data_IF_358497908098
#
_entry.id   IF_358497908098
#
_cell.length_a   1.000
_cell.length_b   1.000
_cell.length_c   1.000
_cell.angle_alpha   90.00
_cell.angle_beta   90.00
_cell.angle_gamma   90.00
#
_symmetry.space_group_name_H-M   'P 1'
#
loop_
_entity.id
_entity.type
_entity.pdbx_description
1 polymer ?
#
# COMPACT_ATOMS: atom_id res chain seq x y z
N UNK A 1 -7.31 -30.86 -34.51
CA UNK A 1 -7.35 -29.62 -35.42
C UNK A 1 -8.16 -28.65 -34.39
N UNK A 2 -7.58 -28.23 -33.18
CA UNK A 2 -7.46 -26.87 -32.83
C UNK A 2 -8.50 -25.70 -32.77
N UNK A 3 -8.97 -25.31 -31.80
CA UNK A 3 -8.46 -23.51 -31.16
C UNK A 3 -8.84 -23.81 -30.00
N UNK A 4 -8.03 -23.80 -28.97
CA UNK A 4 -8.02 -23.07 -27.50
C UNK A 4 -7.28 -21.73 -27.91
N UNK A 5 -7.96 -20.79 -27.57
CA UNK A 5 -7.46 -19.44 -27.90
C UNK A 5 -8.40 -18.71 -27.29
N UNK A 6 -7.95 -17.97 -25.74
CA UNK A 6 -7.75 -16.72 -25.35
C UNK A 6 -9.13 -16.20 -24.80
N UNK A 7 -9.24 -16.57 -23.70
CA UNK A 7 -10.16 -15.92 -22.48
C UNK A 7 -9.13 -15.04 -22.15
N UNK A 8 -9.11 -13.68 -22.26
CA UNK A 8 -8.45 -12.90 -21.54
C UNK A 8 -9.16 -11.97 -20.38
N UNK A 9 -9.14 -13.00 -19.77
CA UNK A 9 -9.82 -12.61 -18.60
C UNK A 9 -9.02 -11.24 -18.35
N UNK A 10 -9.72 -10.38 -17.86
CA UNK A 10 -8.99 -8.90 -17.94
C UNK A 10 -8.88 -8.96 -16.27
N UNK A 11 -7.16 -8.61 -16.31
CA UNK A 11 -6.85 -8.58 -14.94
C UNK A 11 -7.94 -6.96 -13.92
N UNK A 12 -9.04 -7.39 -13.48
CA UNK A 12 -9.16 -6.11 -12.87
C UNK A 12 -8.75 -5.86 -11.70
N UNK A 13 -7.74 -5.04 -11.62
CA UNK A 13 -7.21 -4.68 -10.26
C UNK A 13 -8.35 -3.96 -9.46
N UNK A 14 -8.36 -5.65 -8.44
CA UNK A 14 -9.84 -5.86 -7.91
C UNK A 14 -9.80 -4.68 -6.90
N UNK A 15 -8.91 -3.53 -6.09
CA UNK A 15 -8.95 -2.86 -5.23
C UNK A 15 -7.64 -2.38 -5.11
N UNK A 16 -7.62 -1.58 -3.87
CA UNK A 16 -5.70 -1.64 -3.76
C UNK A 16 -5.05 -2.30 -2.42
N UNK A 17 -6.41 -3.06 -2.22
CA UNK A 17 -5.29 -4.68 -1.27
C UNK A 17 -5.40 -5.98 -2.44
N UNK A 18 -5.43 -5.87 -3.50
CA UNK A 18 -5.38 -6.96 -4.27
C UNK A 18 -6.92 -8.29 -3.85
N UNK A 19 -7.91 -7.80 -3.44
CA UNK A 19 -9.42 -7.91 -2.84
C UNK A 19 -8.59 -9.05 -1.30
N UNK A 20 -7.42 -8.13 -0.63
CA UNK A 20 -7.78 -8.95 0.56
C UNK A 20 -8.54 -8.58 1.74
N UNK A 21 -8.82 -9.16 2.50
CA UNK A 21 -9.79 -8.77 3.79
C UNK A 21 -9.15 -7.64 4.61
N UNK A 22 -10.06 -6.59 4.68
CA UNK A 22 -9.82 -5.00 5.52
C UNK A 22 -8.83 -5.50 7.10
N UNK A 23 -9.74 -6.63 7.89
CA UNK A 23 -8.72 -7.05 8.38
C UNK A 23 -8.03 -8.09 8.97
N UNK A 24 -7.99 -9.01 7.96
CA UNK A 24 -6.73 -9.53 7.68
C UNK A 24 -5.32 -8.85 7.39
N UNK A 25 -5.96 -7.90 6.86
CA UNK A 25 -5.13 -6.47 6.28
C UNK A 25 -4.05 -5.97 7.09
N UNK A 26 -4.93 -5.44 7.97
CA UNK A 26 -5.02 -4.41 8.95
C UNK A 26 -3.92 -5.37 9.91
N UNK A 27 -4.67 -6.48 10.37
CA UNK A 27 -3.59 -7.84 11.75
C UNK A 27 -2.26 -7.88 10.75
N UNK A 28 -1.98 -7.67 9.70
CA UNK A 28 -0.86 -8.60 8.78
C UNK A 28 0.36 -7.18 9.10
N UNK A 29 -0.11 -5.96 9.01
CA UNK A 29 0.17 -5.07 9.04
C UNK A 29 0.81 -5.23 10.51
N UNK A 30 -0.03 -4.70 11.13
CA UNK A 30 0.04 -4.38 12.93
C UNK A 30 1.27 -5.69 13.20
N UNK A 31 1.09 -7.18 12.87
CA UNK A 31 2.44 -8.04 12.81
C UNK A 31 3.64 -7.65 12.29
N UNK A 32 3.83 -6.93 11.34
CA UNK A 32 4.72 -7.03 10.78
C UNK A 32 5.48 -5.77 11.71
N UNK A 33 4.42 -4.49 11.82
CA UNK A 33 5.32 -3.66 12.61
C UNK A 33 5.48 -3.62 14.21
N UNK A 34 4.70 -5.00 14.62
CA UNK A 34 5.50 -5.15 16.19
C UNK A 34 6.24 -5.73 16.03
N UNK A 35 6.87 -6.48 14.89
CA UNK A 35 8.12 -7.26 14.92
C UNK A 35 9.58 -6.10 14.81
N UNK A 36 8.71 -5.09 13.91
CA UNK A 36 9.75 -4.24 13.62
C UNK A 36 9.69 -3.05 15.43
N UNK A 37 9.58 -3.39 16.09
CA UNK A 37 9.11 -2.83 17.56
C UNK A 37 8.94 -1.44 18.11
N UNK A 38 7.93 -0.56 16.79
CA UNK A 38 7.15 0.47 16.41
C UNK A 38 6.48 1.01 17.66
N UNK A 39 5.96 2.33 17.86
CA UNK A 39 5.49 2.83 19.03
C UNK A 39 4.00 2.64 18.86
N UNK A 40 3.38 2.85 19.67
CA UNK A 40 1.80 2.31 19.98
C UNK A 40 0.99 3.27 19.17
N UNK A 41 1.22 4.29 18.84
CA UNK A 41 0.46 5.65 17.85
C UNK A 41 0.99 4.65 16.06
N UNK A 42 1.99 4.37 15.94
CA UNK A 42 2.17 3.71 14.66
C UNK A 42 1.30 2.13 14.80
N UNK A 43 1.66 1.87 16.08
CA UNK A 43 0.50 0.25 15.94
C UNK A 43 -1.15 0.80 15.46
N UNK A 44 -1.63 1.35 16.54
CA UNK A 44 -2.77 2.23 16.20
C UNK A 44 -3.22 2.64 15.07
N UNK A 45 -2.24 3.36 14.18
CA UNK A 45 -2.65 3.64 13.22
C UNK A 45 -2.98 2.50 12.09
N UNK A 46 -1.96 1.53 11.99
CA UNK A 46 -2.22 0.22 11.37
C UNK A 46 -3.03 -0.44 11.75
N UNK A 47 -3.58 -0.41 13.13
CA UNK A 47 -5.04 -0.66 13.36
C UNK A 47 -6.09 -0.26 12.40
N UNK A 48 -6.08 0.59 12.27
CA UNK A 48 -7.31 1.94 11.60
C UNK A 48 -6.77 2.02 10.29
N UNK A 49 -6.00 1.22 9.60
CA UNK A 49 -5.70 1.46 8.51
C UNK A 49 -6.53 1.12 7.00
N UNK A 50 -7.86 0.66 7.08
CA UNK A 50 -8.87 0.61 6.77
C UNK A 50 -10.11 1.50 6.51
N UNK A 51 -9.95 2.52 7.92
CA UNK A 51 -10.70 3.42 7.71
C UNK A 51 -11.02 4.53 6.92
N UNK A 52 -11.45 5.71 6.71
CA UNK A 52 -11.84 6.48 5.12
C UNK A 52 -12.12 7.29 5.56
N UNK A 53 -12.48 8.12 7.20
CA UNK A 53 -12.81 9.56 7.85
C UNK A 53 -11.91 10.26 7.82
N UNK A 54 -12.00 11.50 7.85
CA UNK A 54 -11.70 12.51 7.65
C UNK A 54 -10.32 12.86 8.70
N UNK A 55 -9.05 13.15 8.76
CA UNK A 55 -8.39 13.82 9.20
C UNK A 55 -9.19 14.36 11.14
N UNK A 56 -10.03 14.95 11.22
CA UNK A 56 -10.73 15.32 12.32
C UNK A 56 -11.34 14.42 12.77
N UNK A 57 -12.21 13.65 12.36
CA UNK A 57 -12.70 12.14 12.92
C UNK A 57 -11.53 10.94 13.63
N UNK A 58 -10.85 11.51 12.43
CA UNK A 58 -9.69 10.40 13.27
C UNK A 58 -9.27 10.61 14.26
N UNK A 59 -8.71 11.90 14.33
CA UNK A 59 -8.09 12.47 15.34
C UNK A 59 -8.48 12.25 16.80
N UNK A 60 -10.09 12.41 16.74
CA UNK A 60 -11.10 12.41 17.62
C UNK A 60 -11.00 10.90 18.21
N UNK A 61 -11.12 9.87 16.97
CA UNK A 61 -10.93 8.28 17.44
C UNK A 61 -9.93 7.96 17.64
N UNK A 62 -8.89 7.86 17.24
CA UNK A 62 -7.53 7.44 17.27
C UNK A 62 -6.51 8.13 18.00
N UNK A 63 -6.30 9.69 18.37
CA UNK A 63 -5.53 10.35 18.68
C UNK A 63 -4.92 11.37 17.52
N UNK A 64 -4.58 12.69 17.74
CA UNK A 64 -3.60 13.29 16.47
C UNK A 64 -2.30 12.78 15.79
N UNK A 65 -1.41 12.36 16.69
CA UNK A 65 -0.50 11.22 16.19
C UNK A 65 -0.76 10.30 15.74
N UNK A 66 -1.51 9.35 15.57
CA UNK A 66 -2.23 7.97 14.78
C UNK A 66 -2.99 8.44 13.81
N UNK A 67 -3.74 9.51 14.07
CA UNK A 67 -4.53 10.35 12.61
C UNK A 67 -3.48 11.01 11.72
N UNK A 68 -2.26 11.37 11.94
CA UNK A 68 -1.54 11.98 11.43
C UNK A 68 -0.82 10.94 10.37
N UNK A 69 -0.20 9.91 10.81
CA UNK A 69 0.61 9.12 10.20
C UNK A 69 -0.41 8.31 9.37
N UNK A 70 -2.00 8.11 9.87
CA UNK A 70 -2.91 7.16 8.83
C UNK A 70 -3.27 8.22 7.58
N UNK A 71 -3.11 9.30 7.76
CA UNK A 71 -3.44 10.36 6.80
C UNK A 71 -2.03 10.57 5.74
N UNK A 72 -1.07 9.90 6.65
CA UNK A 72 0.64 10.54 5.75
C UNK A 72 0.97 8.87 4.77
N UNK A 73 0.22 7.67 5.20
CA UNK A 73 -0.14 6.70 4.68
C UNK A 73 -0.99 6.93 3.51
N UNK A 74 -2.20 7.04 3.80
CA UNK A 74 -2.97 7.58 2.56
C UNK A 74 -2.90 8.57 1.62
N UNK A 75 -1.63 9.17 1.62
CA UNK A 75 -1.04 9.88 0.33
C UNK A 75 -0.62 9.69 -0.38
N UNK A 76 0.65 8.62 0.43
CA UNK A 76 1.54 8.06 -0.16
C UNK A 76 0.60 6.56 -1.45
N UNK A 77 -0.28 6.21 -1.07
CA UNK A 77 -0.75 5.00 -1.41
C UNK A 77 -1.56 5.98 -2.43
N UNK A 78 -2.37 7.01 -2.36
CA UNK A 78 -3.21 7.83 -3.34
C UNK A 78 -1.56 8.19 -4.48
N UNK A 79 -0.70 8.18 -3.93
CA UNK A 79 0.25 8.65 -4.99
C UNK A 79 1.01 7.56 -6.26
N UNK A 80 0.98 6.40 -5.31
CA UNK A 80 1.10 5.38 -5.76
C UNK A 80 0.18 4.84 -6.91
N UNK A 81 -0.83 5.21 -6.27
CA UNK A 81 -2.77 4.61 -7.23
C UNK A 81 -2.35 5.62 -8.72
N UNK A 82 -1.76 6.50 -8.77
CA UNK A 82 -1.77 7.69 -9.60
C UNK A 82 -0.59 6.93 -11.04
N UNK A 83 0.40 6.76 -10.36
CA UNK A 83 1.31 5.81 -11.20
C UNK A 83 0.69 4.78 -12.22
N UNK A 84 0.23 3.89 -11.00
CA UNK A 84 -0.49 2.67 -11.93
C UNK A 84 -1.54 2.89 -13.28
N UNK A 85 -2.47 4.22 -12.98
CA UNK A 85 -3.27 4.60 -13.50
C UNK A 85 -3.43 5.87 -14.82
N UNK A 86 -1.91 5.73 -15.08
CA UNK A 86 -1.36 6.73 -16.11
C UNK A 86 -1.07 6.10 -17.30
N UNK A 87 0.29 4.95 -17.41
CA UNK A 87 0.53 4.56 -18.37
C UNK A 87 0.72 3.32 -18.52
N UNK A 88 -0.50 2.36 -17.88
CA UNK A 88 -0.28 0.72 -18.49
C UNK A 88 1.55 -0.09 -18.18
N UNK A 89 1.99 1.03 -17.72
CA UNK A 89 3.37 0.14 -17.64
C UNK A 89 4.14 1.83 -17.03
N UNK A 90 5.11 1.86 -16.59
CA UNK A 90 6.21 2.67 -15.17
C UNK A 90 7.26 3.81 -15.91
N UNK A 91 6.83 4.91 -15.91
CA UNK A 91 7.18 6.21 -16.59
C UNK A 91 8.25 6.49 -15.48
N UNK A 92 9.51 6.61 -15.95
CA UNK A 92 10.51 7.02 -14.78
C UNK A 92 10.10 8.90 -14.24
N UNK A 93 9.26 9.58 -14.98
CA UNK A 93 9.11 10.30 -14.05
C UNK A 93 7.92 10.31 -13.00
N UNK A 94 7.08 9.09 -13.06
CA UNK A 94 5.99 8.83 -12.09
C UNK A 94 6.70 8.14 -10.81
N UNK A 95 7.79 7.67 -11.21
CA UNK A 95 8.97 6.70 -10.40
C UNK A 95 9.59 7.93 -9.49
N UNK A 96 10.00 8.81 -10.21
CA UNK A 96 10.42 9.80 -9.27
C UNK A 96 9.72 10.83 -8.15
N UNK A 97 8.25 11.03 -9.00
CA UNK A 97 7.67 11.54 -8.33
C UNK A 97 6.92 10.91 -6.75
N UNK A 98 7.21 9.62 -7.00
CA UNK A 98 6.65 8.81 -5.64
C UNK A 98 8.32 8.59 -5.14
N UNK A 99 9.30 8.17 -5.59
CA UNK A 99 10.16 8.54 -4.67
C UNK A 99 10.67 9.63 -3.36
N UNK A 100 9.96 10.95 -4.74
CA UNK A 100 10.32 12.85 -3.97
C UNK A 100 9.07 12.68 -2.67
N UNK A 101 7.86 11.91 -3.22
CA UNK A 101 6.85 11.92 -2.25
C UNK A 101 6.88 11.08 -0.77
N UNK A 102 7.62 10.22 -0.91
CA UNK A 102 8.27 9.28 0.19
C UNK A 102 9.92 9.60 0.69
N UNK A 103 10.42 10.16 0.03
CA UNK A 103 11.52 10.76 0.50
C UNK A 103 10.65 12.38 1.77
N UNK A 104 9.87 13.10 1.09
CA UNK A 104 8.52 14.20 2.04
C UNK A 104 8.27 13.42 3.30
N UNK A 105 7.76 12.45 3.16
CA UNK A 105 7.17 11.78 3.96
C UNK A 105 8.00 11.15 5.15
N UNK A 106 8.84 10.45 4.35
CA UNK A 106 10.52 10.23 5.93
C UNK A 106 11.03 11.31 6.40
N UNK A 107 11.17 12.69 5.64
CA UNK A 107 11.42 13.67 6.15
C UNK A 107 10.85 14.71 7.27
N UNK A 108 9.31 14.24 6.82
CA UNK A 108 8.49 14.50 8.40
C UNK A 108 7.99 13.41 9.19
N UNK A 109 7.78 12.34 8.78
CA UNK A 109 7.60 11.49 9.95
C UNK A 109 8.04 9.86 8.68
N UNK A 110 9.30 9.64 9.37
CA UNK A 110 9.57 7.69 8.72
C UNK A 110 8.85 6.86 9.32
N UNK A 111 7.75 6.66 10.20
CA UNK A 111 6.81 5.69 10.64
C UNK A 111 5.70 5.75 9.58
N UNK A 112 5.76 6.95 8.93
CA UNK A 112 4.42 6.70 7.34
C UNK A 112 5.05 5.78 6.41
N UNK A 113 5.94 6.39 5.77
CA UNK A 113 6.80 5.11 5.26
C UNK A 113 7.21 3.76 5.86
N UNK A 114 7.10 3.53 6.95
CA UNK A 114 7.09 1.96 7.62
C UNK A 114 5.94 1.07 7.02
N UNK A 115 4.54 2.01 7.99
CA UNK A 115 3.52 1.76 7.86
C UNK A 115 2.82 1.26 6.54
N UNK A 116 3.68 2.30 5.22
CA UNK A 116 2.84 2.13 3.96
C UNK A 116 4.07 0.97 3.46
N UNK A 117 5.50 0.44 3.75
CA UNK A 117 6.07 -0.50 3.31
C UNK A 117 5.69 -1.60 4.19
N UNK A 118 5.14 -1.58 5.20
CA UNK A 118 4.32 -3.28 6.22
C UNK A 118 2.65 -3.13 5.19
N UNK A 119 2.11 -2.55 4.26
CA UNK A 119 0.95 -2.54 3.82
C UNK A 119 1.32 -3.26 2.76
N UNK A 120 1.92 -2.99 1.52
CA UNK A 120 2.79 -3.35 0.40
C UNK A 120 3.42 -4.53 0.76
N UNK A 121 3.88 -4.94 1.63
CA UNK A 121 4.60 -6.41 1.98
C UNK A 121 3.83 -7.07 2.69
N UNK A 122 2.41 -6.93 3.09
CA UNK A 122 1.40 -7.85 3.73
C UNK A 122 0.28 -7.85 2.37
N UNK A 123 0.18 -7.28 1.35
CA UNK A 123 -0.41 -7.59 0.36
C UNK A 123 0.41 -8.60 -0.96
N UNK A 124 1.73 -8.27 -0.81
CA UNK A 124 2.58 -9.32 -1.06
C UNK A 124 2.26 -10.97 -0.45
N UNK A 125 2.24 -11.30 0.61
CA UNK A 125 2.17 -12.08 1.06
C UNK A 125 0.89 -12.36 1.25
N UNK A 126 -0.26 -11.81 0.54
CA UNK A 126 -2.02 -12.45 0.45
C UNK A 126 -1.59 -12.66 -0.88
N UNK A 127 -0.85 -12.44 -1.79
CA UNK A 127 -1.25 -12.49 -3.74
C UNK A 127 -0.24 -13.75 -3.51
N UNK A 128 0.49 -14.20 -2.69
CA UNK A 128 1.78 -15.38 -3.05
C UNK A 128 0.61 -16.47 -1.88
N UNK A 129 -0.19 -16.22 -0.81
CA UNK A 129 -0.77 -17.19 0.09
C UNK A 129 -1.66 -17.83 -0.75
N UNK A 130 -3.01 -16.90 -1.62
CA UNK A 130 -3.64 -17.12 -2.54
C UNK A 130 -3.75 -17.06 -3.72
N UNK A 131 -2.51 -17.52 -4.30
CA UNK A 131 -1.47 -18.13 -5.51
C UNK A 131 -2.20 -17.01 -7.07
N UNK A 132 -2.62 -16.22 -6.31
CA UNK A 132 -3.00 -15.19 -7.69
C UNK A 132 -1.81 -14.55 -8.74
N UNK A 133 -2.47 -14.91 -9.94
CA UNK A 133 -1.46 -14.17 -10.82
C UNK A 133 -1.52 -12.18 -11.02
N UNK A 134 -0.29 -11.85 -11.02
CA UNK A 134 0.56 -10.14 -10.41
C UNK A 134 1.00 -10.68 -12.05
N UNK A 135 0.28 -8.64 -12.37
CA UNK A 135 0.65 -7.98 -13.57
C UNK A 135 2.03 -7.80 -13.28
N UNK A 136 2.49 -8.17 -14.66
CA UNK A 136 3.88 -7.62 -14.65
C UNK A 136 4.19 -6.44 -14.23
N UNK A 137 3.87 -5.24 -14.55
CA UNK A 137 3.64 -4.40 -14.28
C UNK A 137 3.53 -3.86 -12.65
N UNK A 138 2.85 -4.68 -12.30
CA UNK A 138 2.83 -4.17 -10.83
C UNK A 138 3.85 -4.44 -10.34
N UNK A 139 4.24 -5.85 -10.48
CA UNK A 139 5.73 -6.53 -10.02
C UNK A 139 6.83 -5.69 -10.25
N UNK A 140 6.79 -4.98 -11.25
CA UNK A 140 8.33 -4.54 -11.61
C UNK A 140 7.86 -3.35 -10.75
N UNK A 141 6.92 -2.60 -10.54
CA UNK A 141 6.89 -1.32 -9.61
C UNK A 141 6.74 -1.71 -8.44
N UNK A 142 6.84 -2.07 -7.64
CA UNK A 142 7.54 -3.07 -6.29
C UNK A 142 8.35 -2.71 -6.07
N UNK A 143 9.59 -3.65 -7.12
CA UNK A 143 11.03 -3.48 -7.21
C UNK A 143 11.57 -2.58 -7.65
N UNK A 144 11.02 -1.43 -8.30
CA UNK A 144 11.84 0.17 -8.62
C UNK A 144 11.29 1.15 -7.89
N UNK A 145 10.56 0.94 -6.35
CA UNK A 145 10.15 1.53 -6.27
C UNK A 145 9.97 1.08 -4.44
N UNK A 146 9.44 0.40 -4.13
CA UNK A 146 9.32 -0.30 -2.68
C UNK A 146 10.74 -1.27 -2.81
N UNK A 147 11.71 -1.76 -3.28
CA UNK A 147 13.00 -2.32 -2.94
C UNK A 147 14.35 -2.34 -3.42
N UNK A 148 14.30 -0.58 -3.84
CA UNK A 148 15.44 0.07 -4.17
C UNK A 148 15.53 0.95 -3.34
#
# INVERSE_FOLDING_TARGET
MSNAGNVSESIKIIDGWYGEPSESHAAGVLSILKLLHLDEATLTAASNIARTHGKESLTKLIGDESAKLLIGYRGLRQAQAKLVRNDGGLSISGQEEMLRKMLLAFGDDLRVVLIYLASRLQTLRWITHEKMEMPKAWAQEILNIDAS
#
